data_IF_075209502722
#
_entry.id   IF_075209502722
#
_cell.length_a   1.000
_cell.length_b   1.000
_cell.length_c   1.000
_cell.angle_alpha   90.00
_cell.angle_beta   90.00
_cell.angle_gamma   90.00
#
_symmetry.space_group_name_H-M   'P 1'
#
loop_
_entity.id
_entity.type
_entity.pdbx_description
1 polymer ?
#
# COMPACT_ATOMS: atom_id res chain seq x y z
N UNK A 1 5.21 -0.87 -20.63
CA UNK A 1 5.95 -0.23 -19.25
C UNK A 1 6.93 0.56 -19.33
N UNK A 2 7.08 1.44 -17.98
CA UNK A 2 8.17 2.03 -17.61
C UNK A 2 8.54 1.49 -16.94
N UNK A 3 10.15 0.65 -17.04
CA UNK A 3 10.80 0.22 -16.21
C UNK A 3 11.84 0.79 -14.96
N UNK A 4 11.54 0.29 -13.98
CA UNK A 4 12.14 0.89 -12.50
C UNK A 4 13.66 0.10 -12.20
N UNK A 5 14.46 0.98 -12.06
CA UNK A 5 15.54 0.00 -11.55
C UNK A 5 15.86 0.33 -9.60
N UNK A 6 16.56 -0.36 -9.29
CA UNK A 6 16.86 0.17 -8.23
C UNK A 6 18.37 0.98 -7.70
N UNK A 7 17.99 1.62 -7.16
CA UNK A 7 19.32 3.13 -6.63
C UNK A 7 20.03 1.88 -5.72
N UNK A 8 19.83 1.08 -5.15
CA UNK A 8 20.95 0.19 -4.28
C UNK A 8 21.73 -1.09 -4.84
N UNK A 9 20.59 -2.01 -5.61
CA UNK A 9 21.35 -3.26 -5.99
C UNK A 9 22.37 -3.13 -6.86
N UNK A 10 23.37 -3.75 -6.86
CA UNK A 10 24.52 -3.80 -8.43
C UNK A 10 23.84 -3.88 -9.28
N UNK A 11 23.07 -5.40 -9.42
CA UNK A 11 22.30 -5.67 -10.32
C UNK A 11 21.30 -4.99 -10.95
N UNK A 12 20.96 -4.10 -9.96
CA UNK A 12 19.63 -2.74 -10.35
C UNK A 12 18.18 -3.57 -10.38
N UNK A 13 18.64 -4.81 -10.22
CA UNK A 13 17.03 -5.48 -9.64
C UNK A 13 16.73 -5.66 -8.32
N UNK A 14 15.07 -5.51 -7.95
CA UNK A 14 14.46 -5.07 -6.56
C UNK A 14 15.49 -6.05 -5.26
N UNK A 15 15.38 -5.72 -4.57
CA UNK A 15 16.03 -6.46 -3.02
C UNK A 15 14.36 -7.60 -2.28
N UNK A 16 15.00 -8.52 -2.56
CA UNK A 16 14.56 -9.79 -1.17
C UNK A 16 14.66 -9.61 -0.32
N UNK A 17 13.72 -9.50 0.58
CA UNK A 17 13.08 -9.42 2.39
C UNK A 17 13.72 -10.86 2.88
N UNK A 18 14.72 -10.59 3.82
CA UNK A 18 15.22 -11.88 4.55
C UNK A 18 15.08 -12.02 5.80
N UNK A 19 14.11 -12.72 6.38
CA UNK A 19 13.60 -12.57 7.76
C UNK A 19 14.17 -13.30 8.61
N UNK A 20 14.80 -14.04 8.32
CA UNK A 20 15.70 -15.34 9.11
C UNK A 20 14.22 -16.22 9.76
N UNK A 21 15.12 -17.92 10.74
CA UNK A 21 14.26 -18.19 11.93
C UNK A 21 13.04 -19.23 11.35
N UNK A 22 12.76 -18.82 9.74
CA UNK A 22 12.23 -19.78 9.16
C UNK A 22 10.78 -19.17 9.19
N UNK A 23 10.55 -17.79 9.56
CA UNK A 23 9.34 -16.98 9.59
C UNK A 23 8.93 -16.56 8.51
N UNK A 24 7.77 -17.02 7.25
CA UNK A 24 7.92 -16.56 5.96
C UNK A 24 7.22 -15.36 5.99
N UNK A 25 6.83 -14.53 5.02
CA UNK A 25 6.29 -13.01 5.07
C UNK A 25 6.04 -12.85 3.45
N UNK A 26 4.79 -11.97 3.72
CA UNK A 26 4.22 -11.36 2.12
C UNK A 26 3.74 -9.71 2.57
N UNK A 27 3.80 -9.27 1.56
CA UNK A 27 3.49 -8.10 1.45
C UNK A 27 3.68 -6.59 2.41
N UNK A 28 4.75 -6.68 2.65
CA UNK A 28 5.81 -5.82 3.47
C UNK A 28 5.42 -4.34 3.09
N UNK A 29 5.33 -3.73 4.47
CA UNK A 29 5.19 -2.25 4.31
C UNK A 29 6.79 -1.76 4.71
N UNK A 30 7.93 -0.65 4.69
CA UNK A 30 8.79 -0.24 4.96
C UNK A 30 8.48 1.19 5.59
N UNK A 31 9.37 1.55 6.47
CA UNK A 31 9.33 3.09 6.92
C UNK A 31 10.77 3.26 7.03
N UNK A 32 11.14 4.71 7.56
CA UNK A 32 12.38 4.78 8.23
C UNK A 32 12.38 5.25 9.98
N UNK A 33 13.21 4.13 10.76
CA UNK A 33 13.46 4.06 11.67
C UNK A 33 13.77 5.09 12.25
N UNK A 34 13.11 5.65 13.63
CA UNK A 34 12.61 6.87 13.94
C UNK A 34 14.38 7.31 14.50
N UNK A 35 14.87 6.34 14.90
CA UNK A 35 16.09 6.68 15.89
C UNK A 35 17.25 6.06 15.06
N UNK A 36 17.51 4.87 14.56
CA UNK A 36 18.28 4.45 13.90
C UNK A 36 18.95 4.87 12.60
N UNK A 37 19.97 5.43 12.10
CA UNK A 37 20.24 6.22 10.69
C UNK A 37 20.71 4.57 9.40
N UNK A 38 20.36 3.81 9.86
CA UNK A 38 20.74 2.23 9.02
C UNK A 38 19.88 1.09 9.05
N UNK A 39 18.95 1.51 9.48
CA UNK A 39 17.30 0.28 9.82
C UNK A 39 16.40 0.78 9.25
N UNK A 40 15.61 0.41 8.64
CA UNK A 40 13.90 0.56 8.68
C UNK A 40 13.42 -0.37 9.16
N UNK A 41 11.86 0.21 9.68
CA UNK A 41 10.70 -0.83 10.32
C UNK A 41 9.98 -1.35 9.35
N UNK A 42 10.02 -2.72 9.20
CA UNK A 42 9.20 -3.47 8.48
C UNK A 42 8.00 -3.93 9.07
N UNK A 43 7.09 -3.90 8.34
CA UNK A 43 5.67 -4.77 9.03
C UNK A 43 5.58 -5.63 7.46
N UNK A 44 4.72 -7.28 8.01
CA UNK A 44 4.69 -7.94 6.88
C UNK A 44 3.44 -8.81 6.98
N UNK A 45 2.56 -9.09 6.21
CA UNK A 45 1.51 -10.34 6.58
C UNK A 45 1.91 -11.77 6.60
N UNK A 46 1.88 -11.98 7.32
CA UNK A 46 2.58 -13.67 8.45
C UNK A 46 1.69 -14.43 6.66
N UNK A 47 2.90 -15.33 6.17
CA UNK A 47 2.53 -16.34 5.27
C UNK A 47 2.23 -17.94 6.26
N UNK A 48 1.41 -18.08 6.40
CA UNK A 48 1.07 -19.33 7.07
C UNK A 48 -0.12 -20.17 6.20
N UNK A 49 0.02 -20.47 5.04
CA UNK A 49 -0.53 -21.15 3.92
C UNK A 49 -0.16 -22.19 4.39
N UNK A 50 -1.23 -23.61 4.36
CA UNK A 50 -1.10 -24.67 4.58
C UNK A 50 -0.69 -25.45 6.47
N UNK A 51 -0.89 -24.09 7.06
CA UNK A 51 -1.50 -24.06 8.69
C UNK A 51 -2.67 -23.98 9.11
N UNK A 52 -3.38 -24.75 9.71
CA UNK A 52 -4.78 -24.82 10.52
C UNK A 52 -4.91 -23.82 11.27
N UNK A 53 -5.22 -22.02 10.31
CA UNK A 53 -5.17 -20.94 11.42
C UNK A 53 -6.63 -20.42 11.69
N UNK A 54 -6.83 -19.81 12.89
CA UNK A 54 -7.85 -19.32 13.46
C UNK A 54 -7.50 -17.54 13.53
N UNK A 55 -6.36 -17.36 13.50
CA UNK A 55 -5.59 -15.75 13.31
C UNK A 55 -4.84 -15.58 12.61
N UNK A 56 -4.81 -14.48 11.46
CA UNK A 56 -4.08 -13.74 10.63
C UNK A 56 -3.10 -13.09 11.47
N UNK A 57 -1.85 -12.91 11.10
CA UNK A 57 -0.90 -12.06 12.15
C UNK A 57 -0.24 -11.47 11.11
N UNK A 58 0.00 -10.36 11.57
CA UNK A 58 1.30 -9.42 11.15
C UNK A 58 2.35 -9.32 11.74
N UNK A 59 3.84 -9.74 10.82
CA UNK A 59 4.90 -9.84 11.44
C UNK A 59 5.74 -8.29 11.37
N UNK A 60 6.72 -7.89 12.40
CA UNK A 60 7.17 -6.71 12.65
C UNK A 60 8.89 -7.26 13.08
N UNK A 61 9.68 -6.52 12.01
CA UNK A 61 11.13 -6.43 12.62
C UNK A 61 11.82 -5.51 12.05
N UNK A 62 13.04 -5.05 12.90
CA UNK A 62 14.30 -3.71 11.99
C UNK A 62 14.82 -4.62 10.68
N UNK A 63 14.78 -3.56 9.57
CA UNK A 63 15.69 -4.25 8.65
C UNK A 63 16.57 -3.44 8.05
N UNK A 64 17.56 -4.10 7.67
CA UNK A 64 18.32 -3.76 7.39
C UNK A 64 19.09 -3.58 5.82
N UNK A 65 20.15 -3.29 4.67
CA UNK A 65 20.12 -3.26 3.48
C UNK A 65 21.61 -4.40 3.80
N UNK A 66 22.06 -5.37 3.37
CA UNK A 66 22.85 -6.27 3.09
C UNK A 66 23.23 -7.01 2.38
N UNK A 67 24.19 -6.49 1.01
CA UNK A 67 24.75 -6.93 -0.27
C UNK A 67 23.18 -7.11 -1.04
N UNK A 68 22.54 -6.28 -1.16
CA UNK A 68 21.68 -5.83 -1.98
C UNK A 68 20.23 -6.93 -1.31
N UNK A 69 20.19 -6.99 -0.14
CA UNK A 69 18.83 -7.82 0.37
C UNK A 69 18.67 -7.17 1.75
N UNK A 70 17.33 -6.78 1.90
CA UNK A 70 16.77 -6.43 3.33
C UNK A 70 16.49 -7.81 3.90
N UNK A 71 17.65 -7.87 5.40
CA UNK A 71 17.73 -8.74 6.15
C UNK A 71 17.24 -8.24 7.71
N UNK A 72 16.55 -8.47 8.35
CA UNK A 72 15.90 -8.47 9.85
C UNK A 72 17.10 -8.38 10.39
N UNK A 73 17.07 -7.65 11.49
CA UNK A 73 18.39 -7.82 12.17
C UNK A 73 17.87 -9.07 12.99
N UNK A 74 16.76 -9.50 13.84
CA UNK A 74 16.86 -10.11 14.47
C UNK A 74 15.07 -11.12 13.89
N UNK A 75 14.92 -12.36 14.57
CA UNK A 75 13.76 -13.14 14.07
C UNK A 75 12.72 -12.33 14.19
N UNK A 76 11.81 -12.34 13.62
CA UNK A 76 10.09 -11.09 13.05
C UNK A 76 9.58 -11.22 14.53
N UNK A 77 8.71 -10.83 14.75
CA UNK A 77 7.80 -10.86 16.08
C UNK A 77 6.18 -10.51 15.58
N UNK A 78 5.41 -11.13 16.14
CA UNK A 78 4.02 -10.44 16.08
C UNK A 78 3.73 -9.10 16.24
N UNK A 79 3.20 -8.94 15.19
CA UNK A 79 2.62 -7.24 15.84
C UNK A 79 1.60 -7.40 16.89
N UNK A 80 1.38 -6.31 18.16
CA UNK A 80 0.55 -6.77 19.25
C UNK A 80 -0.73 -6.04 18.85
N UNK A 81 -1.23 -6.09 17.73
CA UNK A 81 -2.25 -5.70 17.64
C UNK A 81 -3.69 -6.38 18.27
N UNK A 82 -4.59 -5.39 18.74
CA UNK A 82 -5.97 -6.30 19.61
C UNK A 82 -6.87 -7.13 19.03
N UNK A 83 -7.04 -8.24 19.41
CA UNK A 83 -8.02 -8.98 18.96
C UNK A 83 -9.24 -8.71 17.67
N UNK A 84 -9.67 -9.35 16.78
CA UNK A 84 -10.82 -8.88 16.06
C UNK A 84 -11.85 -8.76 16.95
N UNK A 85 -13.07 -8.21 16.55
CA UNK A 85 -14.28 -8.18 17.15
C UNK A 85 -14.82 -9.31 16.45
N UNK A 86 -16.53 -9.82 17.18
CA UNK A 86 -16.48 -11.01 16.46
C UNK A 86 -17.11 -10.57 15.38
N UNK A 87 -16.96 -11.43 13.94
CA UNK A 87 -17.32 -11.68 12.58
C UNK A 87 -18.79 -11.68 12.55
N UNK A 88 -19.41 -10.78 11.96
CA UNK A 88 -21.44 -10.83 11.38
C UNK A 88 -21.46 -11.48 9.94
N UNK A 89 -20.14 -12.18 8.76
CA UNK A 89 -20.26 -12.12 8.01
C UNK A 89 -20.98 -13.14 7.54
N UNK A 90 -22.02 -13.12 6.34
CA UNK A 90 -23.23 -13.61 5.70
C UNK A 90 -22.72 -14.19 4.51
N UNK A 91 -23.76 -15.68 4.52
CA UNK A 91 -23.53 -15.43 2.87
C UNK A 91 -22.60 -16.00 1.79
N UNK A 92 -21.63 -15.25 1.26
CA UNK A 92 -20.28 -15.56 0.13
C UNK A 92 -19.33 -15.20 1.06
N UNK A 93 -19.48 -14.74 2.35
CA UNK A 93 -18.37 -13.89 2.99
C UNK A 93 -18.11 -15.04 4.74
N UNK A 94 -19.55 -15.89 4.61
CA UNK A 94 -19.59 -16.17 5.92
C UNK A 94 -17.93 -16.88 6.37
N UNK A 95 -17.07 -17.52 5.32
CA UNK A 95 -15.78 -17.93 5.89
C UNK A 95 -14.89 -17.24 6.53
N UNK A 96 -15.53 -15.57 6.57
CA UNK A 96 -14.50 -15.00 6.98
C UNK A 96 -14.81 -15.12 8.58
N UNK A 97 -15.63 -15.17 9.08
CA UNK A 97 -15.91 -15.93 10.27
C UNK A 97 -15.09 -16.36 10.93
N UNK A 98 -13.91 -17.35 10.00
CA UNK A 98 -13.41 -18.91 11.17
C UNK A 98 -11.85 -18.21 11.15
N UNK A 99 -11.81 -16.85 10.87
CA UNK A 99 -10.46 -16.39 10.89
C UNK A 99 -10.32 -15.13 11.15
N UNK A 100 -9.70 -14.59 12.37
CA UNK A 100 -9.63 -13.63 13.12
C UNK A 100 -8.32 -12.73 12.49
N UNK A 101 -8.14 -11.38 13.02
CA UNK A 101 -7.13 -10.90 13.02
C UNK A 101 -6.27 -9.71 12.16
N UNK A 102 -5.78 -9.01 11.56
CA UNK A 102 -4.92 -8.32 11.04
C UNK A 102 -5.09 -8.74 9.63
N UNK A 103 -4.84 -8.15 8.36
CA UNK A 103 -4.95 -8.90 7.01
C UNK A 103 -4.27 -6.90 6.23
N UNK A 104 -3.43 -8.15 5.57
CA UNK A 104 -2.79 -6.63 4.48
C UNK A 104 -2.75 -5.64 4.76
N UNK A 105 -1.75 -5.21 6.17
CA UNK A 105 -1.62 -4.26 6.75
C UNK A 105 -0.83 -2.84 5.81
N UNK A 106 -0.96 -1.76 6.38
CA UNK A 106 -0.36 -1.26 5.65
C UNK A 106 0.43 0.15 6.70
N UNK A 107 1.66 0.23 6.60
CA UNK A 107 2.20 1.05 7.92
C UNK A 107 2.76 2.23 7.06
N UNK A 108 2.82 3.62 7.26
CA UNK A 108 3.02 4.41 6.36
C UNK A 108 3.17 5.67 7.21
N UNK A 109 3.80 6.87 7.15
CA UNK A 109 3.90 8.16 7.68
C UNK A 109 2.98 9.38 7.43
N UNK A 110 1.61 9.79 8.04
CA UNK A 110 1.01 10.98 7.43
C UNK A 110 2.05 11.80 8.27
N UNK A 111 1.46 13.09 8.10
CA UNK A 111 1.86 14.63 8.21
C UNK A 111 2.82 14.18 9.93
N UNK A 112 2.19 14.22 10.89
CA UNK A 112 2.51 13.82 11.72
C UNK A 112 2.97 12.79 12.80
N UNK A 113 2.36 12.03 12.25
CA UNK A 113 2.54 9.97 12.94
C UNK A 113 2.69 9.05 11.75
N UNK A 114 3.61 8.20 12.37
CA UNK A 114 3.51 6.79 11.59
C UNK A 114 1.80 6.16 12.12
N UNK A 115 0.97 5.45 10.93
CA UNK A 115 -0.15 4.57 11.29
C UNK A 115 -0.07 3.32 10.70
N UNK A 116 -1.00 2.74 11.00
CA UNK A 116 -1.03 1.31 10.57
C UNK A 116 -2.44 0.94 10.23
N UNK A 117 -2.85 0.26 9.10
CA UNK A 117 -4.10 0.55 8.60
C UNK A 117 -4.08 -1.36 8.03
N UNK A 118 -5.00 -1.98 8.41
CA UNK A 118 -5.74 -3.28 8.20
C UNK A 118 -6.90 -3.44 8.23
N UNK A 119 -6.96 -4.59 7.21
CA UNK A 119 -8.50 -5.31 6.79
C UNK A 119 -8.76 -6.19 8.62
N UNK A 120 -10.09 -5.83 8.82
CA UNK A 120 -10.35 -7.36 10.21
C UNK A 120 -11.74 -7.04 10.07
N UNK A 121 -12.25 -8.06 10.63
CA UNK A 121 -13.94 -8.11 11.21
C UNK A 121 -14.62 -6.80 11.56
N UNK A 122 -15.77 -6.69 10.98
CA UNK A 122 -16.43 -5.02 10.90
C UNK A 122 -17.75 -5.18 11.61
N UNK A 123 -17.78 -4.23 12.41
CA UNK A 123 -18.96 -3.74 12.77
C UNK A 123 -20.27 -2.33 11.77
N UNK A 124 -19.78 -2.29 10.80
CA UNK A 124 -20.42 -1.68 9.65
C UNK A 124 -20.18 -2.63 8.70
N UNK A 125 -19.50 -3.80 8.15
CA UNK A 125 -20.02 -4.53 6.75
C UNK A 125 -18.87 -5.76 7.48
N UNK A 126 -18.96 -6.77 6.71
CA UNK A 126 -18.35 -8.41 7.22
C UNK A 126 -16.85 -7.97 7.32
N UNK A 127 -15.83 -7.23 6.28
CA UNK A 127 -14.58 -6.75 6.43
C UNK A 127 -14.91 -5.70 6.41
N UNK A 128 -13.67 -4.73 7.36
CA UNK A 128 -13.78 -3.24 7.31
C UNK A 128 -12.13 -2.63 7.51
N UNK A 129 -11.54 -1.88 7.14
CA UNK A 129 -10.77 -1.25 7.41
C UNK A 129 -10.57 -0.57 8.95
N UNK A 130 -9.22 -1.26 9.77
CA UNK A 130 -9.01 -0.47 10.76
C UNK A 130 -7.48 0.27 10.84
N UNK A 131 -7.80 1.78 11.66
CA UNK A 131 -6.39 1.92 11.72
C UNK A 131 -6.36 2.17 13.32
N UNK A 132 -4.60 2.29 13.52
CA UNK A 132 -3.99 2.82 15.05
C UNK A 132 -2.52 3.11 14.42
N UNK A 133 -2.18 4.25 15.56
CA UNK A 133 -1.53 4.85 15.44
C UNK A 133 0.11 3.82 15.95
N UNK A 134 0.81 3.39 15.06
CA UNK A 134 2.07 2.42 14.59
C UNK A 134 2.92 2.76 15.94
N UNK A 135 2.56 4.16 16.96
CA UNK A 135 3.52 3.63 17.75
C UNK A 135 3.33 2.83 19.14
N UNK A 136 1.90 2.53 18.79
CA UNK A 136 1.38 2.27 20.22
C UNK A 136 1.71 0.65 19.82
N UNK A 137 2.45 0.34 18.60
CA UNK A 137 2.54 -1.39 18.35
C UNK A 137 3.69 -1.39 18.45
N UNK A 138 4.51 -0.50 18.61
CA UNK A 138 6.14 -0.77 17.82
C UNK A 138 6.67 -0.25 19.11
N UNK A 139 8.23 -0.78 19.57
CA UNK A 139 9.05 -0.09 20.89
C UNK A 139 10.16 0.89 20.08
N UNK A 140 10.09 0.40 18.80
CA UNK A 140 11.43 1.79 18.09
C UNK A 140 10.17 3.33 18.48
N UNK A 141 9.32 3.13 18.71
CA UNK A 141 8.92 4.56 19.08
C UNK A 141 8.51 5.21 20.07
N UNK A 142 9.23 4.14 21.29
CA UNK A 142 8.97 4.39 22.32
C UNK A 142 9.40 5.85 23.21
N UNK A 143 10.57 6.69 22.40
CA UNK A 143 10.39 8.13 22.61
C UNK A 143 9.27 8.74 22.02
N UNK A 144 8.68 8.71 20.74
CA UNK A 144 7.79 9.77 20.51
C UNK A 144 6.55 9.54 21.23
N UNK A 145 5.97 8.18 22.22
CA UNK A 145 5.10 7.98 22.70
C UNK A 145 4.62 9.17 23.37
N UNK A 146 5.24 10.01 24.10
CA UNK A 146 4.89 10.58 25.22
C UNK A 146 4.73 12.17 24.67
N UNK A 147 5.34 12.46 23.59
CA UNK A 147 5.57 14.01 23.12
C UNK A 147 4.59 14.65 22.37
N UNK A 148 3.81 13.61 21.34
CA UNK A 148 3.15 14.20 20.36
C UNK A 148 1.52 14.08 20.79
N UNK A 149 0.32 14.33 20.32
CA UNK A 149 -0.80 14.29 20.42
C UNK A 149 -0.91 13.06 19.35
N UNK A 150 -2.07 12.23 20.10
CA UNK A 150 -2.25 11.07 19.61
C UNK A 150 -3.54 10.76 19.31
N UNK A 151 -3.86 10.19 17.53
CA UNK A 151 -5.16 10.13 17.03
C UNK A 151 -4.72 8.47 16.80
N UNK A 152 -5.98 8.22 17.00
CA UNK A 152 -5.90 6.52 16.71
C UNK A 152 -5.18 5.61 17.67
N UNK A 153 -5.30 5.67 18.83
CA UNK A 153 -4.40 5.50 19.92
C UNK A 153 -4.49 3.45 20.30
N UNK A 154 -6.02 3.27 19.54
CA UNK A 154 -6.61 2.04 19.78
C UNK A 154 -7.03 1.96 18.66
N UNK A 155 -7.38 1.03 17.81
CA UNK A 155 -7.71 0.38 16.92
C UNK A 155 -9.06 1.05 16.45
N UNK A 156 -9.01 1.79 15.48
CA UNK A 156 -10.32 2.66 15.43
C UNK A 156 -10.90 2.00 13.56
N UNK A 157 -12.08 1.93 13.64
CA UNK A 157 -12.62 1.32 12.51
C UNK A 157 -12.90 2.33 11.17
N UNK A 158 -11.91 2.50 10.13
CA UNK A 158 -12.55 3.52 9.60
C UNK A 158 -14.11 3.35 8.79
N UNK A 159 -14.75 3.90 8.41
CA UNK A 159 -16.26 4.40 8.27
C UNK A 159 -15.76 4.72 6.54
N UNK A 160 -16.85 4.58 5.92
CA UNK A 160 -17.39 4.76 4.66
C UNK A 160 -18.72 5.63 4.15
N UNK A 161 -18.80 6.82 3.16
CA UNK A 161 -19.90 7.53 2.79
C UNK A 161 -21.03 6.24 2.32
N UNK A 162 -22.19 6.04 2.64
CA UNK A 162 -22.78 5.30 1.81
C UNK A 162 -23.06 4.99 0.69
N UNK A 163 -23.19 3.73 -0.50
CA UNK A 163 -23.31 2.50 0.26
C UNK A 163 -22.19 1.77 0.96
N UNK A 164 -22.47 1.39 2.18
CA UNK A 164 -21.39 -0.05 2.45
C UNK A 164 -21.87 -1.09 1.73
N UNK A 165 -20.77 -1.62 1.61
CA UNK A 165 -20.55 -2.95 0.73
C UNK A 165 -20.23 -3.85 1.89
N UNK A 166 -20.12 -5.39 1.60
CA UNK A 166 -20.26 -6.48 1.88
C UNK A 166 -18.13 -6.39 2.79
N UNK A 167 -17.41 -6.01 1.73
CA UNK A 167 -15.94 -6.22 1.67
C UNK A 167 -15.58 -4.67 1.53
N UNK A 168 -15.45 -4.01 2.45
CA UNK A 168 -14.06 -2.64 3.03
C UNK A 168 -12.85 -3.25 2.68
N UNK A 169 -12.12 -2.93 1.73
CA UNK A 169 -10.84 -2.94 1.67
C UNK A 169 -10.43 -2.44 0.64
N UNK A 170 -8.67 -1.78 0.95
CA UNK A 170 -8.34 -1.27 -0.34
C UNK A 170 -8.34 0.27 -0.22
N UNK A 171 -8.76 0.98 1.25
CA UNK A 171 -8.99 2.34 1.48
C UNK A 171 -7.27 2.72 1.97
N UNK A 172 -7.12 4.04 1.16
CA UNK A 172 -5.94 4.55 1.94
C UNK A 172 -6.25 5.77 2.36
N UNK A 173 -5.53 6.40 3.40
CA UNK A 173 -5.93 8.05 3.86
C UNK A 173 -4.76 8.64 3.09
N UNK A 174 -5.18 10.16 2.83
CA UNK A 174 -4.48 11.20 2.54
C UNK A 174 -4.85 12.25 3.57
N UNK A 175 -3.73 13.41 3.41
CA UNK A 175 -3.62 14.68 4.23
C UNK A 175 -3.89 15.61 3.10
N UNK A 176 -4.67 16.39 3.27
CA UNK A 176 -4.26 17.94 3.13
C UNK A 176 -3.33 18.96 3.17
N UNK A 177 -3.04 20.02 2.51
CA UNK A 177 -2.29 21.25 2.98
C UNK A 177 -2.27 21.92 4.26
N UNK A 178 -3.43 21.28 5.28
CA UNK A 178 -3.66 21.35 6.84
C UNK A 178 -3.96 20.80 7.52
N UNK A 179 -3.16 19.69 7.09
CA UNK A 179 -3.28 18.42 7.83
C UNK A 179 -4.67 17.78 8.16
N UNK A 180 -5.89 18.00 7.76
CA UNK A 180 -6.83 17.41 7.49
C UNK A 180 -6.66 15.94 7.41
N UNK A 181 -7.24 14.64 7.69
CA UNK A 181 -7.41 13.43 7.21
C UNK A 181 -8.47 13.03 6.09
N UNK A 182 -8.36 12.54 5.34
CA UNK A 182 -9.39 12.08 4.52
C UNK A 182 -8.89 10.32 4.09
N UNK A 183 -10.54 9.24 3.89
CA UNK A 183 -10.28 8.59 3.58
C UNK A 183 -10.46 8.44 2.10
N UNK A 184 -9.88 7.74 1.10
CA UNK A 184 -10.56 7.25 -0.53
C UNK A 184 -10.68 5.94 -0.68
N UNK A 185 -12.10 5.81 -0.92
CA UNK A 185 -12.82 4.21 -0.92
C UNK A 185 -12.61 3.48 -2.02
N UNK A 186 -13.17 4.31 -3.16
CA UNK A 186 -13.30 3.93 -4.25
C UNK A 186 -12.31 5.09 -5.07
N UNK A 187 -11.95 4.12 -6.67
CA UNK A 187 -11.42 4.86 -7.55
C UNK A 187 -11.71 5.08 -8.52
N UNK A 188 -12.58 3.22 -8.44
CA UNK A 188 -12.97 3.00 -9.68
C UNK A 188 -14.20 2.31 -10.06
N UNK A 189 -15.77 2.64 -10.37
CA UNK A 189 -15.41 3.68 -11.26
C UNK A 189 -15.87 4.82 -11.40
N UNK A 190 -16.20 5.23 -10.58
CA UNK A 190 -16.45 6.49 -9.92
C UNK A 190 -15.10 6.64 -8.39
N UNK A 191 -14.26 7.62 -8.21
CA UNK A 191 -13.77 7.91 -7.26
C UNK A 191 -14.92 8.36 -5.96
N UNK A 192 -14.69 7.53 -4.92
CA UNK A 192 -15.44 8.03 -3.36
C UNK A 192 -14.82 8.63 -2.76
N UNK A 193 -14.50 9.63 -1.98
CA UNK A 193 -13.31 9.99 -0.98
C UNK A 193 -14.39 10.73 0.42
N UNK A 194 -14.16 11.05 1.36
CA UNK A 194 -14.57 11.60 2.72
C UNK A 194 -13.51 12.13 3.33
N UNK A 195 -14.21 13.03 4.21
CA UNK A 195 -13.32 13.47 5.55
C UNK A 195 -13.37 12.76 6.72
N UNK A 196 -11.97 12.28 6.89
CA UNK A 196 -12.47 11.32 8.57
C UNK A 196 -11.83 11.88 9.65
N UNK A 197 -13.16 11.65 10.38
CA UNK A 197 -12.48 12.06 12.01
C UNK A 197 -12.07 10.72 12.68
N UNK A 198 -11.23 11.47 13.66
CA UNK A 198 -10.66 10.82 14.75
C UNK A 198 -10.87 9.99 15.46
N UNK A 199 -12.66 9.60 15.28
CA UNK A 199 -13.44 8.36 15.70
C UNK A 199 -14.08 7.14 14.94
N UNK A 200 -13.02 7.50 13.63
CA UNK A 200 -12.92 6.89 12.39
C UNK A 200 -14.41 7.04 11.63
N UNK A 201 -15.34 8.24 12.16
CA UNK A 201 -16.63 8.58 11.33
C UNK A 201 -15.96 9.40 10.25
N UNK A 202 -16.78 9.48 9.07
CA UNK A 202 -16.81 9.82 7.79
C UNK A 202 -17.76 10.66 7.55
N UNK A 203 -17.41 12.33 6.86
CA UNK A 203 -18.34 13.14 5.93
C UNK A 203 -19.24 12.28 5.11
N UNK A 204 -19.85 13.11 3.84
CA UNK A 204 -20.28 12.71 3.00
C UNK A 204 -19.12 12.88 1.51
N UNK A 205 -19.43 12.13 0.78
CA UNK A 205 -18.53 11.79 -0.37
C UNK A 205 -18.37 13.21 -0.99
N UNK A 206 -17.06 13.43 -1.06
CA UNK A 206 -16.52 14.60 -1.37
C UNK A 206 -16.26 14.75 -2.77
N UNK A 207 -16.41 13.26 -3.69
CA UNK A 207 -15.53 12.95 -4.96
C UNK A 207 -16.92 13.92 -6.28
N UNK A 208 -17.62 14.35 -5.92
CA UNK A 208 -18.65 15.02 -6.55
C UNK A 208 -18.62 16.43 -6.63
N UNK A 209 -17.45 17.03 -6.14
CA UNK A 209 -17.20 17.92 -6.37
C UNK A 209 -15.80 18.37 -7.23
N UNK A 210 -15.58 16.85 -7.78
CA UNK A 210 -14.73 16.85 -8.64
C UNK A 210 -14.94 15.85 -9.91
N UNK A 211 -15.94 15.79 -10.10
CA UNK A 211 -16.45 13.99 -10.62
C UNK A 211 -16.15 14.78 -12.33
N UNK A 212 -16.58 15.56 -12.35
CA UNK A 212 -16.85 16.06 -14.32
C UNK A 212 -15.39 16.25 -14.74
N UNK A 213 -14.44 16.25 -13.82
CA UNK A 213 -13.39 16.93 -14.31
C UNK A 213 -12.55 15.42 -14.34
N UNK A 214 -12.56 14.60 -13.05
CA UNK A 214 -12.14 12.95 -12.87
C UNK A 214 -12.72 12.23 -13.70
N UNK A 215 -14.34 11.93 -14.11
CA UNK A 215 -14.29 11.28 -14.84
C UNK A 215 -13.69 11.40 -16.22
N UNK A 216 -13.64 12.71 -17.39
CA UNK A 216 -12.69 12.76 -18.25
C UNK A 216 -11.16 12.12 -17.99
N UNK A 217 -10.34 12.14 -16.92
CA UNK A 217 -9.06 11.98 -16.91
C UNK A 217 -9.24 10.60 -16.73
N UNK A 218 -9.95 9.89 -15.67
CA UNK A 218 -10.48 8.20 -15.87
C UNK A 218 -10.61 7.43 -16.99
N UNK A 219 -11.41 8.13 -17.86
CA UNK A 219 -11.65 7.44 -19.12
C UNK A 219 -10.88 8.21 -20.47
N UNK A 220 -10.04 8.66 -20.42
CA UNK A 220 -8.65 9.17 -21.01
C UNK A 220 -7.62 8.08 -20.72
N UNK A 221 -7.08 8.01 -19.50
CA UNK A 221 -5.79 7.35 -18.93
C UNK A 221 -5.93 5.90 -18.21
N UNK A 222 -7.57 5.85 -17.26
CA UNK A 222 -7.46 4.82 -17.07
C UNK A 222 -7.57 3.28 -18.41
N UNK A 223 -6.53 2.09 -17.65
CA UNK A 223 -6.52 0.77 -18.69
C UNK A 223 -7.76 0.68 -18.98
N UNK A 224 -8.39 0.33 -19.98
CA UNK A 224 -9.35 -0.28 -20.74
C UNK A 224 -9.45 -1.33 -19.95
N UNK A 225 -10.57 -1.74 -19.33
CA UNK A 225 -11.32 -3.57 -18.66
C UNK A 225 -12.27 -4.26 -19.22
N UNK A 226 -11.69 -5.42 -19.69
CA UNK A 226 -12.64 -6.55 -19.95
C UNK A 226 -13.76 -6.86 -18.79
N UNK A 227 -15.07 -7.20 -19.30
CA UNK A 227 -16.19 -7.11 -18.20
C UNK A 227 -15.72 -8.06 -17.29
N UNK A 228 -15.41 -8.96 -17.61
CA UNK A 228 -15.39 -10.40 -16.14
C UNK A 228 -14.09 -10.70 -16.22
N UNK A 229 -12.95 -10.26 -16.62
CA UNK A 229 -11.62 -11.04 -15.36
C UNK A 229 -10.81 -9.77 -15.28
N UNK A 230 -10.82 -8.82 -15.66
CA UNK A 230 -10.28 -7.30 -15.31
C UNK A 230 -11.18 -6.56 -14.29
N UNK A 231 -10.26 -5.63 -13.10
CA UNK A 231 -10.68 -5.05 -12.67
C UNK A 231 -9.76 -3.59 -12.28
N UNK A 232 -9.91 -2.35 -11.39
CA UNK A 232 -8.81 -1.52 -10.91
C UNK A 232 -8.64 -1.92 -9.34
N UNK A 233 -7.96 -1.86 -8.53
CA UNK A 233 -7.59 -2.31 -7.60
C UNK A 233 -6.65 -0.84 -7.31
N UNK A 234 -7.34 -0.37 -5.63
CA UNK A 234 -6.23 0.20 -5.08
C UNK A 234 -5.35 -0.78 -3.99
N UNK A 235 -4.03 0.04 -4.39
CA UNK A 235 -2.90 -0.50 -3.70
C UNK A 235 -2.41 -0.60 -2.67
N UNK A 236 -1.44 1.36 -2.77
CA UNK A 236 -0.66 1.42 -1.67
C UNK A 236 -1.75 2.36 -1.21
N UNK A 237 -0.75 3.14 0.07
CA UNK A 237 -1.05 4.29 0.55
C UNK A 237 -0.67 5.34 -0.47
N UNK A 238 -0.98 6.35 0.59
CA UNK A 238 -0.70 7.70 -0.56
C UNK A 238 0.89 8.68 0.09
N UNK A 239 1.49 9.34 -0.76
CA UNK A 239 2.23 10.17 -0.11
C UNK A 239 1.80 11.87 -0.93
N UNK A 240 2.64 12.72 -0.41
CA UNK A 240 2.61 13.68 -0.69
C UNK A 240 4.02 13.88 -1.49
N UNK A 241 3.77 14.40 -2.54
CA UNK A 241 5.05 14.86 -3.60
C UNK A 241 4.91 16.69 -4.21
N UNK A 242 5.98 17.22 -4.17
CA UNK A 242 6.04 18.36 -4.74
C UNK A 242 6.98 17.68 -6.21
N UNK A 243 6.27 18.52 -7.25
CA UNK A 243 6.67 17.72 -8.71
C UNK A 243 7.92 18.80 -8.75
N UNK A 244 9.22 19.27 -7.97
CA UNK A 244 10.48 19.63 -8.38
C UNK A 244 11.15 19.22 -7.95
N UNK A 245 12.68 19.51 -7.99
CA UNK A 245 13.80 18.53 -7.40
C UNK A 245 14.15 19.91 -5.99
N UNK A 246 14.44 18.87 -5.04
CA UNK A 246 14.39 19.67 -3.48
C UNK A 246 16.09 20.63 -3.63
N UNK A 247 16.95 19.93 -4.57
CA UNK A 247 18.08 20.58 -4.77
C UNK A 247 17.85 22.14 -5.49
N UNK A 248 16.87 22.39 -6.44
CA UNK A 248 16.40 23.72 -7.23
C UNK A 248 16.33 24.88 -5.94
N UNK A 249 16.67 25.65 -6.49
CA UNK A 249 17.11 27.01 -5.68
C UNK A 249 15.58 27.36 -5.66
N UNK A 250 14.66 27.74 -6.85
CA UNK A 250 13.33 27.74 -6.75
C UNK A 250 12.27 26.89 -6.38
N UNK A 251 12.92 25.91 -6.22
CA UNK A 251 11.37 24.58 -5.60
C UNK A 251 10.86 24.83 -4.24
N UNK A 252 10.07 25.65 -4.60
CA UNK A 252 9.11 25.76 -3.13
C UNK A 252 7.78 25.24 -2.85
N UNK A 253 7.27 24.40 -2.35
CA UNK A 253 6.19 23.47 -2.11
C UNK A 253 4.92 24.96 -1.91
N UNK A 254 3.90 24.64 -2.60
CA UNK A 254 2.47 25.21 -2.93
C UNK A 254 1.69 24.25 -3.71
N UNK A 255 0.57 25.30 -3.62
CA UNK A 255 -0.34 24.22 -4.23
C UNK A 255 -0.52 24.00 -5.59
N UNK A 256 0.24 24.70 -6.59
CA UNK A 256 0.58 24.11 -7.75
C UNK A 256 1.48 23.48 -8.30
N UNK A 257 1.94 22.83 -7.29
CA UNK A 257 3.10 22.07 -7.54
C UNK A 257 3.16 20.85 -6.61
N UNK A 258 1.98 20.82 -5.72
CA UNK A 258 2.42 20.04 -4.54
C UNK A 258 0.93 19.24 -4.15
N UNK A 259 1.19 17.77 -4.88
CA UNK A 259 0.06 16.93 -4.99
C UNK A 259 0.19 15.65 -4.12
N UNK A 260 -1.10 14.78 -3.68
CA UNK A 260 -0.98 13.36 -3.44
C UNK A 260 -1.14 12.55 -4.22
N UNK A 261 -0.38 11.60 -4.28
CA UNK A 261 -0.29 10.24 -5.46
C UNK A 261 -0.31 8.78 -4.54
N UNK A 262 -0.67 8.19 -5.18
CA UNK A 262 -0.64 6.30 -4.84
C UNK A 262 -0.87 5.91 -6.15
N UNK A 263 -0.48 4.44 -5.79
CA UNK A 263 -0.52 3.31 -7.16
C UNK A 263 -1.31 2.89 -6.87
N UNK A 264 -2.47 2.16 -8.40
CA UNK A 264 -3.62 1.33 -8.28
C UNK A 264 -2.91 0.05 -9.53
N UNK A 265 -3.37 -1.02 -9.39
CA UNK A 265 -3.47 -1.99 -10.34
C UNK A 265 -4.35 -1.65 -11.36
N UNK A 266 -4.08 -1.82 -12.41
CA UNK A 266 -4.98 -2.80 -13.27
C UNK A 266 -4.66 -4.13 -13.06
N UNK A 267 -5.97 -5.02 -12.43
CA UNK A 267 -6.04 -6.36 -12.30
C UNK A 267 -6.06 -6.63 -13.31
N UNK A 268 -5.48 -8.21 -14.22
CA UNK A 268 -6.43 -9.10 -14.65
C UNK A 268 -6.22 -10.34 -13.94
N UNK A 269 -7.55 -11.57 -13.96
CA UNK A 269 -7.61 -12.79 -13.24
C UNK A 269 -7.80 -13.91 -14.41
N UNK A 270 -7.05 -14.10 -14.94
CA UNK A 270 -7.03 -15.20 -16.24
C UNK A 270 -6.21 -17.15 -15.56
N UNK A 271 -7.36 -18.34 -16.21
CA UNK A 271 -7.03 -19.39 -15.61
C UNK A 271 -6.34 -19.69 -14.36
N UNK A 272 -7.14 -18.33 -13.02
CA UNK A 272 -6.99 -18.99 -11.78
C UNK A 272 -5.99 -18.22 -11.35
N UNK A 273 -5.00 -17.14 -12.31
CA UNK A 273 -3.73 -16.09 -11.69
C UNK A 273 -3.86 -14.73 -12.10
N UNK A 274 -3.50 -14.16 -10.81
CA UNK A 274 -3.66 -12.86 -11.01
C UNK A 274 -2.45 -12.09 -11.58
N UNK A 275 -2.68 -11.25 -12.55
CA UNK A 275 -1.70 -10.19 -13.09
C UNK A 275 -1.68 -8.85 -12.60
N UNK A 276 -0.75 -8.53 -11.91
CA UNK A 276 -1.31 -6.73 -11.74
C UNK A 276 -0.04 -5.97 -12.06
N UNK A 277 -0.19 -4.96 -12.76
CA UNK A 277 0.34 -3.73 -14.03
C UNK A 277 0.12 -2.52 -13.25
N UNK A 278 0.81 -2.01 -12.15
CA UNK A 278 0.94 -0.99 -11.37
C UNK A 278 0.87 0.35 -12.23
N UNK A 279 -0.28 1.52 -12.31
CA UNK A 279 -0.35 2.87 -12.33
C UNK A 279 -0.15 3.66 -11.25
N UNK A 280 0.35 4.95 -11.28
CA UNK A 280 0.64 5.95 -10.59
C UNK A 280 -0.75 7.19 -11.09
N UNK A 281 -1.52 7.37 -10.09
CA UNK A 281 -2.19 8.57 -9.97
C UNK A 281 -1.51 9.62 -8.87
N UNK A 282 -1.56 10.95 -9.71
CA UNK A 282 -1.89 11.97 -8.95
C UNK A 282 -2.70 12.98 -9.02
N UNK A 283 -3.04 13.51 -7.32
CA UNK A 283 -4.06 14.30 -7.86
C UNK A 283 -3.75 15.84 -6.16
N UNK A 284 -4.39 16.85 -6.83
CA UNK A 284 -4.40 18.14 -6.02
C UNK A 284 -4.39 18.11 -4.29
N UNK A 285 -3.64 18.43 -3.53
CA UNK A 285 -3.63 18.15 -2.42
C UNK A 285 -4.70 18.98 -1.56
N UNK A 286 -5.25 19.84 -1.95
CA UNK A 286 -6.37 20.61 -1.37
C UNK A 286 -7.50 20.83 -2.16
N UNK A 287 -8.18 20.93 -1.37
CA UNK A 287 -9.93 20.22 -2.51
C UNK A 287 -10.24 21.44 -3.42
N UNK A 288 -10.66 21.11 -4.94
CA UNK A 288 -11.86 19.60 -4.70
C UNK A 288 -11.03 18.45 -4.66
N UNK A 289 -9.55 18.31 -4.27
CA UNK A 289 -9.11 17.09 -4.95
C UNK A 289 -9.19 16.40 -6.17
N UNK A 290 -9.03 16.97 -6.95
CA UNK A 290 -8.90 17.02 -8.50
C UNK A 290 -8.00 16.15 -9.32
N UNK A 291 -8.43 14.98 -9.59
CA UNK A 291 -7.15 14.19 -10.92
C UNK A 291 -6.31 15.14 -11.25
N UNK A 292 -4.63 15.17 -11.20
CA UNK A 292 -3.96 16.06 -12.10
C UNK A 292 -3.19 15.34 -12.88
N UNK A 293 -3.13 13.81 -12.85
CA UNK A 293 -2.37 13.13 -14.02
C UNK A 293 -2.36 11.39 -13.76
N UNK A 294 -2.68 10.54 -14.53
CA UNK A 294 -2.37 9.21 -14.11
C UNK A 294 -1.71 9.09 -15.55
N UNK A 295 -0.57 8.01 -14.98
CA UNK A 295 0.58 7.51 -15.82
C UNK A 295 0.00 6.52 -16.75
N UNK A 296 0.04 6.89 -18.15
CA UNK A 296 -0.18 6.84 -19.25
C UNK A 296 0.61 4.80 -19.91
N UNK A 297 1.64 4.44 -18.96
CA UNK A 297 2.06 3.38 -19.00
C UNK A 297 1.93 2.73 -17.73
N UNK A 298 1.92 1.11 -17.35
CA UNK A 298 2.13 0.44 -15.81
C UNK A 298 3.65 0.71 -15.71
N UNK A 299 3.83 0.35 -14.30
CA UNK A 299 5.19 0.63 -13.84
C UNK A 299 5.76 -1.12 -14.30
N UNK A 300 7.38 -1.22 -14.64
CA UNK A 300 7.73 -2.70 -14.53
C UNK A 300 9.19 -2.55 -13.62
N UNK A 301 8.80 -3.30 -12.67
CA UNK A 301 9.76 -3.83 -11.27
C UNK A 301 10.82 -4.05 -12.05
N UNK A 302 12.14 -3.80 -12.35
CA UNK A 302 13.59 -4.65 -12.49
C UNK A 302 13.73 -6.09 -11.80
N UNK A 303 13.57 -6.97 -12.81
CA UNK A 303 13.42 -8.54 -11.68
C UNK A 303 12.61 -9.25 -11.44
N UNK A 304 11.25 -8.54 -11.94
CA UNK A 304 9.96 -9.31 -11.81
C UNK A 304 10.23 -10.55 -13.28
N UNK A 305 9.84 -11.31 -13.06
CA UNK A 305 9.78 -12.74 -13.58
C UNK A 305 8.40 -13.02 -14.76
N UNK A 306 8.75 -14.42 -15.63
CA UNK A 306 7.91 -14.83 -16.20
C UNK A 306 7.42 -15.63 -15.19
N UNK A 307 6.30 -15.82 -15.26
CA UNK A 307 5.59 -17.31 -14.33
C UNK A 307 5.74 -18.42 -14.46
N UNK A 308 6.71 -19.44 -13.59
CA UNK A 308 7.31 -20.68 -13.74
C UNK A 308 7.33 -21.38 -13.33
N UNK A 309 7.95 -22.47 -12.73
CA UNK A 309 7.56 -23.67 -11.96
C UNK A 309 8.94 -23.09 -10.75
N UNK A 310 9.77 -22.26 -11.35
CA UNK A 310 10.59 -21.89 -10.47
C UNK A 310 10.25 -21.00 -9.46
N UNK A 311 9.16 -20.15 -10.08
CA UNK A 311 8.64 -18.77 -8.97
C UNK A 311 8.10 -19.35 -7.65
N UNK A 312 7.40 -20.73 -7.24
CA UNK A 312 7.20 -21.45 -6.19
C UNK A 312 6.13 -20.56 -5.85
N UNK A 313 4.79 -20.38 -7.15
CA UNK A 313 4.08 -19.76 -6.20
C UNK A 313 3.22 -21.06 -5.55
N UNK A 314 2.71 -20.72 -4.58
CA UNK A 314 1.77 -21.89 -4.01
C UNK A 314 0.47 -22.64 -4.93
N UNK A 315 -0.08 -21.64 -5.74
CA UNK A 315 -1.28 -22.25 -6.64
C UNK A 315 -1.03 -23.12 -7.36
N UNK A 316 0.61 -23.62 -7.67
CA UNK A 316 0.94 -24.41 -8.63
C UNK A 316 2.01 -25.46 -7.82
N UNK A 317 2.11 -25.36 -6.41
CA UNK A 317 3.04 -26.06 -5.75
C UNK A 317 2.01 -26.92 -5.22
N UNK A 318 0.41 -26.50 -4.61
CA UNK A 318 -0.68 -27.14 -4.33
C UNK A 318 -0.89 -28.07 -5.27
N UNK A 319 -1.12 -27.15 -6.45
CA UNK A 319 -1.73 -28.68 -7.66
C UNK A 319 -0.99 -28.50 -8.75
N UNK A 320 0.19 -29.32 -8.44
CA UNK A 320 1.06 -29.68 -9.99
C UNK A 320 1.07 -30.64 -11.15
N UNK A 321 -0.58 -30.64 -10.91
CA UNK A 321 -1.63 -31.08 -12.33
C UNK A 321 -1.71 -29.89 -13.18
N UNK A 322 -1.88 -28.44 -12.56
CA UNK A 322 -1.99 -27.06 -13.25
C UNK A 322 -1.08 -26.82 -14.32
N UNK A 323 -1.46 -26.74 -15.33
CA UNK A 323 -0.23 -25.72 -16.58
C UNK A 323 -0.32 -24.38 -16.12
N UNK A 324 1.01 -23.90 -16.17
CA UNK A 324 1.37 -22.67 -15.95
C UNK A 324 0.52 -21.62 -17.53
N UNK A 325 0.14 -20.74 -16.93
CA UNK A 325 -0.52 -19.98 -18.13
C UNK A 325 0.26 -19.28 -18.32
N UNK A 326 0.74 -19.49 -20.35
CA UNK A 326 1.41 -18.44 -21.08
C UNK A 326 1.62 -17.10 -21.14
N UNK A 327 2.89 -16.86 -21.29
CA UNK A 327 2.51 -15.47 -21.02
C UNK A 327 2.24 -14.80 -19.46
N UNK A 328 2.12 -15.36 -18.70
CA UNK A 328 1.65 -14.84 -17.44
C UNK A 328 3.76 -14.39 -16.60
N UNK A 329 3.07 -13.66 -16.16
CA UNK A 329 4.29 -12.97 -14.95
C UNK A 329 3.98 -12.92 -13.73
N UNK A 330 4.97 -13.11 -12.63
CA UNK A 330 4.68 -13.71 -11.59
C UNK A 330 3.47 -12.49 -11.26
N UNK A 331 2.88 -12.84 -10.24
CA UNK A 331 1.63 -12.26 -9.29
C UNK A 331 1.96 -11.36 -8.59
N UNK A 332 2.61 -10.05 -8.70
CA UNK A 332 3.47 -8.88 -8.26
C UNK A 332 2.14 -7.86 -7.91
N UNK A 333 2.62 -7.48 -6.95
CA UNK A 333 1.55 -6.56 -6.10
C UNK A 333 2.27 -5.54 -5.36
N UNK A 334 2.22 -4.61 -5.96
CA UNK A 334 2.54 -3.03 -5.11
C UNK A 334 1.69 -2.58 -3.98
N UNK A 335 2.10 -3.02 -2.64
CA UNK A 335 1.62 -3.33 -1.25
C UNK A 335 1.38 -1.83 -0.47
N UNK A 336 2.63 -1.23 -0.71
CA UNK A 336 3.22 0.21 0.23
C UNK A 336 4.17 1.42 -0.63
N UNK A 337 3.96 2.11 -0.68
CA UNK A 337 5.17 3.38 -0.64
C UNK A 337 5.52 4.02 0.70
N UNK A 338 6.83 4.59 0.50
CA UNK A 338 7.41 5.11 1.88
C UNK A 338 8.84 5.85 1.32
N UNK A 339 8.97 6.77 1.95
CA UNK A 339 10.27 8.26 1.73
C UNK A 339 11.31 7.00 2.04
N UNK A 340 12.31 6.71 1.59
CA UNK A 340 13.60 5.98 2.30
C UNK A 340 14.16 6.79 3.49
N UNK A 341 14.05 8.43 2.98
CA UNK A 341 15.60 9.12 3.85
C UNK A 341 14.64 8.96 5.06
N UNK A 342 15.81 9.24 6.46
CA UNK A 342 15.48 9.06 7.68
C UNK A 342 14.78 10.47 7.77
N UNK A 343 14.07 10.74 9.12
CA UNK A 343 13.12 11.82 8.91
C UNK A 343 11.85 12.44 8.02
N UNK A 344 12.28 11.90 7.21
CA UNK A 344 11.06 12.03 5.74
C UNK A 344 9.80 11.57 6.16
N UNK A 345 8.91 12.15 6.47
CA UNK A 345 7.23 11.60 7.25
C UNK A 345 6.25 11.36 5.85
N UNK A 346 5.59 12.21 5.38
CA UNK A 346 4.62 11.97 4.46
C UNK A 346 4.88 13.10 3.08
N UNK A 347 5.85 13.82 3.11
CA UNK A 347 6.05 15.10 2.13
C UNK A 347 7.68 14.73 1.21
N UNK A 348 8.13 14.69 0.00
CA UNK A 348 9.00 14.67 -0.43
C UNK A 348 8.83 15.17 -2.10
N UNK A 349 9.84 15.32 -2.75
CA UNK A 349 10.46 15.68 -4.03
C UNK A 349 10.83 14.76 -4.46
N UNK A 350 10.77 15.17 -6.31
CA UNK A 350 11.20 14.49 -7.62
C UNK A 350 12.42 13.52 -7.35
N UNK A 351 13.59 14.48 -6.51
CA UNK A 351 15.18 13.86 -6.31
C UNK A 351 15.11 13.27 -5.13
N UNK A 352 13.77 12.87 -4.28
CA UNK A 352 13.91 11.97 -3.38
C UNK A 352 13.97 10.19 -3.34
N UNK A 353 14.38 9.89 -2.88
CA UNK A 353 14.61 8.42 -3.18
C UNK A 353 13.47 8.18 -2.47
N UNK A 354 12.22 6.67 -2.87
CA UNK A 354 11.54 6.24 -2.38
C UNK A 354 11.28 5.10 -2.71
N UNK A 355 10.71 3.61 -1.53
CA UNK A 355 10.80 2.84 -1.34
C UNK A 355 9.40 2.24 -2.11
N UNK A 356 9.34 1.58 -3.01
CA UNK A 356 8.32 0.73 -3.20
C UNK A 356 8.30 -0.90 -2.76
N UNK A 357 7.25 -1.69 -1.77
CA UNK A 357 7.42 -2.37 -1.46
C UNK A 357 6.25 -3.68 -2.05
N UNK A 358 6.27 -4.86 -2.29
CA UNK A 358 5.56 -5.59 -2.73
C UNK A 358 5.50 -6.41 -2.52
N UNK A 359 4.05 -7.68 -2.73
CA UNK A 359 4.16 -9.21 -2.48
C UNK A 359 4.56 -9.95 -3.96
N UNK A 360 4.88 -10.86 -3.81
CA UNK A 360 5.10 -12.02 -4.59
C UNK A 360 4.19 -13.11 -4.17
N UNK A 361 3.36 -13.52 -5.55
CA UNK A 361 2.97 -15.03 -5.25
C UNK A 361 2.38 -15.39 -3.79
N UNK A 362 1.75 -14.27 -3.16
CA UNK A 362 1.43 -14.72 -1.76
C UNK A 362 1.97 -15.43 -0.85
N UNK A 363 3.19 -15.42 -1.43
CA UNK A 363 4.19 -16.25 -0.81
C UNK A 363 5.62 -15.34 -0.08
N UNK A 364 6.01 -14.79 -0.70
CA UNK A 364 7.51 -13.60 -1.06
C UNK A 364 6.97 -12.01 -1.15
N UNK A 365 7.97 -11.29 -0.47
CA UNK A 365 8.53 -10.25 -0.08
C UNK A 365 9.08 -9.43 -0.78
N UNK A 366 9.11 -8.47 -1.50
CA UNK A 366 10.39 -7.71 -1.95
C UNK A 366 10.43 -6.13 -1.79
N UNK A 367 11.16 -5.80 -2.21
CA UNK A 367 11.77 -3.69 -2.23
C UNK A 367 12.13 -3.56 -3.26
N UNK A 368 11.86 -2.15 -3.79
CA UNK A 368 12.84 -1.77 -4.67
C UNK A 368 13.00 -0.35 -3.96
N UNK A 369 14.09 0.53 -3.80
CA UNK A 369 13.81 1.63 -3.92
C UNK A 369 14.34 2.50 -5.38
N UNK A 370 13.85 3.40 -5.84
CA UNK A 370 13.98 4.50 -6.63
C UNK A 370 14.05 5.83 -6.46
N UNK A 371 14.31 6.75 -7.84
CA UNK A 371 14.20 8.14 -7.42
C UNK A 371 12.59 8.09 -7.36
N UNK A 372 11.93 9.16 -6.72
CA UNK A 372 11.02 9.50 -6.71
C UNK A 372 10.16 9.57 -8.84
N UNK A 373 11.30 10.80 -9.09
CA UNK A 373 10.59 11.14 -10.52
C UNK A 373 11.01 10.38 -11.90
N UNK A 374 11.43 8.85 -11.22
CA UNK A 374 10.91 7.96 -12.52
C UNK A 374 9.96 7.22 -12.11
N UNK A 375 9.29 7.73 -11.52
CA UNK A 375 7.68 7.70 -11.23
C UNK A 375 6.81 7.94 -11.95
N UNK A 376 6.67 9.21 -12.06
CA UNK A 376 5.93 10.56 -13.08
C UNK A 376 6.85 10.95 -14.13
N UNK A 377 7.65 10.03 -15.15
CA UNK A 377 7.93 10.83 -16.37
C UNK A 377 6.69 10.18 -17.51
N UNK A 378 5.79 9.53 -16.83
CA UNK A 378 4.89 9.47 -18.51
C UNK A 378 3.45 9.64 -18.07
N UNK A 379 3.34 10.69 -17.13
CA UNK A 379 1.89 11.05 -17.11
C UNK A 379 1.02 11.39 -18.21
N UNK A 380 -0.23 11.11 -18.15
CA UNK A 380 -1.43 12.05 -19.02
C UNK A 380 -1.78 13.11 -17.75
N UNK A 381 -1.69 13.96 -18.64
CA UNK A 381 -2.25 15.49 -17.58
C UNK A 381 -3.44 15.45 -17.59
N UNK A 382 -4.43 15.98 -16.72
CA UNK A 382 -5.72 15.98 -16.57
C UNK A 382 -5.44 17.94 -16.00
#
# INVERSE_FOLDING_TARGET
YRELFSLSTSNRKFSSIFTGGGVNVYNPNIIPHPTDHNLWIMIAQHEQSGQDISVSEEMTCNVGLLDGTMVCTAEPTVLPIEPSIAGNCTEEFAYFNFRSGPRDARMYYGPDAPYIMYGSQSSHSCIGIWMEDARMLLDDFNAERSVVPKLFTHATEVQRPPPVRGMEKNFFLFWDGENKAYAHHDIFPHRVFAQLSFDGSVGPDLAVNSASKDDVCLTTYMPPLTPTDESIHQATNSLSITLCKRADVGCIPNDSNTFIFTIFHHKSYHDWHGVYEPYVMAFQRNAPFAIYAISQRPLWIHGRAALTKDTHSLLYENDPSKEIPDGHTEMFYVTSISWKTHGQKYHGYLDDPLFLAFGIEDTRAGLIDVLAEDLFQDLGLC
#
